data_IF_149038321842
#
_entry.id   IF_149038321842
#
_cell.length_a   1.000
_cell.length_b   1.000
_cell.length_c   1.000
_cell.angle_alpha   90.00
_cell.angle_beta   90.00
_cell.angle_gamma   90.00
#
_symmetry.space_group_name_H-M   'P 1'
#
loop_
_entity.id
_entity.type
_entity.pdbx_description
1 polymer ?
#
# COMPACT_ATOMS: atom_id res chain seq x y z
N UNK A 1 5.13 15.81 -5.56
CA UNK A 1 4.87 14.43 -5.37
C UNK A 1 5.82 13.07 -5.65
N UNK A 2 5.91 11.87 -4.60
CA UNK A 2 6.52 10.58 -4.83
C UNK A 2 6.33 9.95 -5.78
N UNK A 3 7.22 10.32 -7.45
CA UNK A 3 7.22 9.47 -8.11
C UNK A 3 8.46 8.03 -8.21
N UNK A 4 8.06 7.22 -8.94
CA UNK A 4 9.08 5.62 -8.77
C UNK A 4 9.99 5.84 -7.90
N UNK A 5 11.06 6.89 -8.49
CA UNK A 5 12.20 7.46 -8.09
C UNK A 5 12.38 7.33 -6.50
N UNK A 6 11.09 8.62 -5.84
CA UNK A 6 11.24 8.71 -4.46
C UNK A 6 10.57 7.63 -4.02
N UNK A 7 9.69 6.73 -4.33
CA UNK A 7 9.59 5.61 -3.67
C UNK A 7 11.03 4.62 -3.81
N UNK A 8 11.80 4.37 -4.69
CA UNK A 8 12.94 3.44 -4.75
C UNK A 8 13.65 3.95 -3.47
N UNK A 9 13.97 5.53 -3.09
CA UNK A 9 14.91 6.10 -1.84
C UNK A 9 13.91 6.03 -0.84
N UNK A 10 12.92 6.23 -0.48
CA UNK A 10 12.10 6.37 0.72
C UNK A 10 12.53 4.69 0.92
N UNK A 11 11.96 3.45 -0.13
CA UNK A 11 12.36 1.95 0.20
C UNK A 11 13.84 1.87 0.83
N UNK A 12 14.43 2.30 0.22
CA UNK A 12 16.50 2.36 0.69
C UNK A 12 16.52 2.69 1.86
N UNK A 13 15.64 4.20 2.22
CA UNK A 13 15.68 4.65 4.11
C UNK A 13 15.53 4.10 4.92
N UNK A 14 14.12 3.11 4.54
CA UNK A 14 14.05 2.23 5.50
C UNK A 14 14.58 0.83 5.54
N UNK A 15 15.13 0.82 4.76
CA UNK A 15 15.76 -0.53 4.59
C UNK A 15 17.28 -0.55 5.80
N UNK A 16 17.74 0.61 5.36
CA UNK A 16 19.24 1.06 6.10
C UNK A 16 18.68 1.54 7.12
N UNK A 17 17.72 1.96 7.44
CA UNK A 17 17.07 2.02 9.17
C UNK A 17 17.21 0.40 9.83
N UNK A 18 16.48 -0.29 9.11
CA UNK A 18 16.61 -1.69 9.69
C UNK A 18 17.83 -2.04 9.80
N UNK A 19 18.59 -2.52 8.66
CA UNK A 19 19.75 -2.64 8.70
C UNK A 19 20.58 -2.10 10.16
N UNK A 20 20.52 -1.02 10.31
CA UNK A 20 21.44 0.18 11.67
C UNK A 20 20.45 -0.59 12.82
N UNK A 21 19.30 -0.66 13.20
CA UNK A 21 18.69 -1.30 14.37
C UNK A 21 18.93 -2.55 14.56
N UNK A 22 19.15 -3.73 13.33
CA UNK A 22 19.63 -4.84 13.62
C UNK A 22 21.03 -5.14 13.87
N UNK A 23 22.16 -3.88 13.62
CA UNK A 23 23.59 -4.34 13.89
C UNK A 23 23.50 -3.54 15.61
N UNK A 24 23.00 -2.32 15.78
CA UNK A 24 22.61 -2.20 17.10
C UNK A 24 22.18 -3.12 17.61
N UNK A 25 21.39 -3.69 17.75
CA UNK A 25 20.83 -4.86 18.50
C UNK A 25 21.59 -6.33 18.68
N UNK A 26 22.84 -6.31 17.60
CA UNK A 26 23.33 -7.85 17.70
C UNK A 26 24.80 -6.86 18.44
N UNK A 27 25.28 -5.72 19.06
CA UNK A 27 26.19 -5.31 19.31
C UNK A 27 25.58 -5.44 20.87
N UNK A 28 24.76 -5.07 20.87
CA UNK A 28 24.23 -5.08 22.45
C UNK A 28 23.78 -6.16 22.85
N UNK A 29 23.36 -7.20 22.39
CA UNK A 29 23.07 -8.48 22.56
C UNK A 29 24.76 -9.61 23.16
N UNK A 30 25.84 -9.12 21.90
CA UNK A 30 27.12 -9.41 21.91
C UNK A 30 27.72 -8.92 23.22
N UNK A 31 27.60 -7.50 23.71
CA UNK A 31 27.81 -6.94 25.10
C UNK A 31 26.78 -7.58 26.22
N UNK A 32 26.29 -7.57 25.95
CA UNK A 32 25.41 -8.37 27.08
C UNK A 32 25.95 -9.79 27.61
N UNK A 33 26.25 -10.35 26.43
CA UNK A 33 27.02 -11.86 26.87
C UNK A 33 28.59 -11.55 27.10
N UNK A 34 28.87 -11.13 26.74
CA UNK A 34 30.57 -10.51 27.06
C UNK A 34 30.24 -10.17 28.76
N UNK A 35 29.43 -9.69 28.91
CA UNK A 35 29.42 -9.15 30.98
C UNK A 35 28.51 -10.19 31.64
N UNK A 36 27.82 -11.47 30.95
CA UNK A 36 26.98 -11.97 31.08
C UNK A 36 27.56 -13.87 31.85
N UNK A 37 28.35 -13.55 30.74
CA UNK A 37 29.16 -15.02 30.03
C UNK A 37 28.06 -15.55 28.74
N UNK A 38 28.96 -16.45 27.77
CA UNK A 38 28.30 -16.77 26.94
C UNK A 38 27.16 -17.54 26.92
N UNK A 39 26.27 -17.83 26.44
CA UNK A 39 25.17 -19.24 26.66
C UNK A 39 25.70 -20.59 26.23
N UNK A 40 25.61 -21.35 27.45
CA UNK A 40 25.27 -22.48 27.63
C UNK A 40 25.01 -23.78 25.99
N UNK A 41 23.75 -23.37 25.20
CA UNK A 41 22.98 -24.06 24.31
C UNK A 41 23.84 -22.97 22.77
N UNK A 42 23.62 -23.60 21.92
CA UNK A 42 23.62 -23.29 20.66
C UNK A 42 22.35 -22.72 20.10
N UNK A 43 20.94 -23.34 20.32
CA UNK A 43 20.07 -22.51 20.42
C UNK A 43 20.15 -21.05 20.65
N UNK A 44 20.52 -20.85 21.73
CA UNK A 44 20.48 -19.06 22.07
C UNK A 44 21.36 -18.22 21.37
N UNK A 45 22.33 -18.91 20.56
CA UNK A 45 22.86 -18.02 19.54
C UNK A 45 22.27 -17.27 18.30
N UNK A 46 21.14 -18.34 17.90
CA UNK A 46 20.45 -17.96 16.78
C UNK A 46 19.89 -16.78 16.77
N UNK A 47 19.56 -15.86 17.68
CA UNK A 47 19.15 -14.39 17.77
C UNK A 47 20.13 -13.63 17.33
N UNK A 48 21.10 -13.59 17.85
CA UNK A 48 22.49 -12.58 17.57
C UNK A 48 22.99 -13.20 15.98
N UNK A 49 22.98 -14.31 15.58
CA UNK A 49 23.53 -15.38 14.36
C UNK A 49 22.31 -14.58 13.03
N UNK A 50 21.02 -14.40 13.58
CA UNK A 50 20.30 -13.57 12.45
C UNK A 50 20.27 -12.14 12.45
N UNK A 51 20.57 -11.58 13.50
CA UNK A 51 20.75 -9.81 13.57
C UNK A 51 21.81 -9.87 12.74
N UNK A 52 22.98 -10.36 13.03
CA UNK A 52 24.80 -10.29 12.39
C UNK A 52 24.25 -10.38 10.84
N UNK A 53 23.40 -11.36 10.13
CA UNK A 53 23.15 -11.99 9.04
C UNK A 53 22.02 -10.45 8.52
N UNK A 54 21.06 -10.48 9.42
CA UNK A 54 19.97 -9.46 9.03
C UNK A 54 20.49 -7.47 8.18
N UNK A 55 21.38 -7.64 9.62
CA UNK A 55 21.87 -6.51 9.14
C UNK A 55 22.39 -5.96 7.57
N UNK A 56 23.16 -6.40 7.52
CA UNK A 56 24.18 -6.36 6.22
C UNK A 56 23.04 -6.90 4.92
N UNK A 57 22.38 -7.68 5.02
CA UNK A 57 21.64 -7.73 4.25
C UNK A 57 20.15 -6.89 3.69
N UNK A 58 20.08 -5.92 5.02
CA UNK A 58 19.12 -4.54 4.82
C UNK A 58 20.12 -3.64 4.30
N UNK A 59 21.53 -3.88 4.15
CA UNK A 59 22.49 -2.43 3.50
C UNK A 59 22.63 -3.04 2.16
N UNK A 60 22.85 -4.15 1.43
CA UNK A 60 22.58 -4.71 0.72
C UNK A 60 21.45 -4.23 -0.30
N UNK A 61 20.48 -4.34 0.48
CA UNK A 61 18.91 -4.01 -0.18
C UNK A 61 18.54 -2.74 -0.59
N UNK A 62 19.56 -1.77 0.90
CA UNK A 62 18.85 -0.06 0.36
C UNK A 62 20.36 0.24 -0.81
N UNK A 63 20.86 -0.21 -0.47
CA UNK A 63 22.20 -0.26 -2.05
C UNK A 63 21.38 -0.37 -3.46
N UNK A 64 20.71 -1.69 -3.64
CA UNK A 64 20.04 -2.19 -4.79
C UNK A 64 19.09 -0.89 -5.30
N UNK A 65 18.73 -0.53 -3.92
CA UNK A 65 17.40 0.50 -4.26
C UNK A 65 17.55 1.53 -4.56
N UNK A 66 18.83 2.23 -3.54
CA UNK A 66 19.97 3.72 -4.70
C UNK A 66 20.01 3.57 -5.81
N UNK A 67 20.74 2.58 -6.02
CA UNK A 67 21.33 2.14 -7.31
C UNK A 67 20.19 1.91 -8.37
N UNK A 68 19.00 1.43 -8.48
CA UNK A 68 17.77 1.64 -9.26
C UNK A 68 17.28 3.25 -9.37
N UNK A 69 16.90 3.82 -8.10
CA UNK A 69 16.44 4.72 -8.52
C UNK A 69 17.41 5.65 -8.98
N UNK A 70 18.68 5.50 -8.89
CA UNK A 70 19.45 6.80 -9.78
C UNK A 70 19.51 6.02 -11.48
N UNK A 71 19.17 5.15 -11.49
CA UNK A 71 19.27 4.75 -12.95
C UNK A 71 17.91 5.10 -14.08
N UNK A 72 16.71 5.61 -12.83
CA UNK A 72 15.53 6.13 -12.97
C UNK A 72 16.04 7.65 -13.79
N UNK A 73 15.56 7.95 -14.99
CA UNK A 73 15.68 9.02 -15.22
C UNK A 73 14.58 9.55 -15.69
N UNK A 74 13.44 10.11 -14.79
CA UNK A 74 12.01 10.50 -14.68
C UNK A 74 12.37 11.68 -15.40
N UNK A 75 11.85 12.22 -16.52
CA UNK A 75 11.65 13.68 -16.45
C UNK A 75 10.52 14.10 -15.76
N UNK A 76 10.58 14.95 -15.20
CA UNK A 76 9.16 14.91 -14.11
C UNK A 76 8.67 16.51 -14.83
N UNK A 77 7.11 16.02 -15.68
CA UNK A 77 6.26 16.59 -16.74
C UNK A 77 5.91 17.50 -15.68
N UNK A 78 5.95 18.95 -16.38
CA UNK A 78 5.46 20.52 -15.90
C UNK A 78 4.25 20.50 -15.34
N UNK A 79 2.67 19.31 -15.73
CA UNK A 79 1.97 19.00 -15.41
C UNK A 79 1.69 17.68 -14.85
N UNK A 80 1.18 17.73 -13.14
CA UNK A 80 0.94 16.34 -12.60
C UNK A 80 -0.05 15.82 -13.77
N UNK A 81 0.52 14.13 -13.51
CA UNK A 81 -0.46 13.37 -14.64
C UNK A 81 -1.37 13.39 -13.64
N UNK A 82 -3.05 13.61 -14.58
CA UNK A 82 -3.94 13.42 -14.04
C UNK A 82 -4.24 11.80 -14.05
N UNK A 83 -5.13 11.08 -13.02
CA UNK A 83 -5.81 9.85 -13.40
C UNK A 83 -6.44 10.23 -14.79
N UNK A 84 -6.40 10.77 -15.18
CA UNK A 84 -7.41 10.79 -16.77
C UNK A 84 -6.52 10.72 -17.87
N UNK A 85 -7.16 10.11 -18.81
CA UNK A 85 -6.41 9.62 -19.88
C UNK A 85 -5.57 8.29 -19.94
N UNK A 86 -5.29 7.59 -18.29
CA UNK A 86 -4.15 6.42 -18.14
C UNK A 86 -5.09 5.10 -18.57
N UNK A 87 -4.87 4.36 -19.48
CA UNK A 87 -5.56 3.38 -18.66
C UNK A 87 -5.55 1.86 -18.63
N UNK A 88 -3.92 1.84 -18.11
CA UNK A 88 -3.45 1.43 -17.09
C UNK A 88 -2.30 2.49 -16.04
N UNK A 89 -2.63 1.77 -14.55
CA UNK A 89 -1.86 2.51 -13.64
C UNK A 89 -1.31 1.44 -12.72
N UNK A 90 -0.49 1.83 -12.23
CA UNK A 90 0.36 0.50 -10.96
C UNK A 90 -0.09 1.06 -9.81
N UNK A 91 -0.77 0.03 -8.71
CA UNK A 91 -0.90 0.57 -7.51
C UNK A 91 -0.03 -0.13 -6.81
N UNK A 92 1.30 1.09 -6.00
CA UNK A 92 2.24 0.17 -5.69
C UNK A 92 2.01 0.46 -4.03
N UNK A 93 2.49 -0.47 -3.05
CA UNK A 93 2.19 -0.21 -1.90
C UNK A 93 3.98 0.37 -1.09
N UNK A 94 4.15 1.36 -0.91
CA UNK A 94 5.34 2.17 -0.36
C UNK A 94 5.69 1.24 1.31
N UNK A 95 6.76 1.06 1.41
CA UNK A 95 7.10 0.54 2.71
C UNK A 95 7.30 1.51 3.58
N UNK A 96 6.14 1.12 4.18
CA UNK A 96 6.00 2.06 5.62
C UNK A 96 5.44 1.56 6.69
N UNK A 97 5.59 2.17 7.88
CA UNK A 97 4.82 1.34 9.27
C UNK A 97 3.66 1.55 9.13
N UNK A 98 3.17 2.76 8.62
CA UNK A 98 1.22 2.70 8.11
C UNK A 98 1.12 2.55 6.40
N UNK A 99 0.30 1.56 6.39
CA UNK A 99 -0.31 1.49 4.98
C UNK A 99 -0.51 2.10 3.72
N UNK A 100 0.55 2.99 3.10
CA UNK A 100 0.26 3.87 2.24
C UNK A 100 0.31 3.17 0.62
N UNK A 101 -0.43 3.41 -0.15
CA UNK A 101 -0.13 3.23 -1.69
C UNK A 101 -0.23 4.12 -2.64
N UNK A 102 0.76 3.98 -3.81
CA UNK A 102 0.97 5.05 -4.81
C UNK A 102 0.43 4.53 -5.90
N UNK A 103 -0.11 5.39 -6.89
CA UNK A 103 -0.67 5.34 -8.03
C UNK A 103 0.18 6.10 -8.46
N UNK A 104 0.89 5.27 -9.91
CA UNK A 104 1.87 5.38 -10.54
C UNK A 104 1.56 5.12 -12.18
N UNK A 105 1.59 6.21 -12.92
CA UNK A 105 1.98 5.80 -14.34
C UNK A 105 2.49 4.80 -15.16
N UNK A 106 2.27 4.15 -16.13
CA UNK A 106 3.33 3.09 -16.45
C UNK A 106 4.32 4.27 -17.32
N UNK A 107 4.53 5.15 -17.12
CA UNK A 107 5.69 6.31 -17.32
C UNK A 107 6.73 5.98 -16.12
N UNK A 108 6.16 5.83 -15.21
CA UNK A 108 6.82 5.97 -13.54
C UNK A 108 6.36 7.18 -12.59
N UNK A 109 5.64 8.19 -13.38
CA UNK A 109 4.34 9.23 -12.79
C UNK A 109 3.99 9.18 -11.38
N UNK A 110 3.93 9.87 -9.98
CA UNK A 110 3.36 9.42 -9.68
C UNK A 110 1.94 10.87 -9.49
N UNK A 111 0.75 9.86 -9.45
CA UNK A 111 -0.54 10.32 -9.92
C UNK A 111 -1.50 10.82 -8.51
N UNK A 112 -1.39 9.45 -7.09
CA UNK A 112 -1.93 9.94 -6.49
C UNK A 112 -1.40 8.78 -4.99
N UNK A 113 -1.78 9.38 -4.32
CA UNK A 113 -1.43 8.56 -2.71
C UNK A 113 -2.41 8.18 -1.82
N UNK A 114 -2.47 7.18 -1.44
CA UNK A 114 -3.22 6.63 -0.68
C UNK A 114 -2.80 6.99 0.66
N UNK A 115 -3.08 7.28 1.75
CA UNK A 115 -2.07 7.04 2.84
C UNK A 115 -2.89 7.11 4.23
N UNK A 116 -2.58 6.36 5.18
CA UNK A 116 -3.27 6.18 6.30
C UNK A 116 -2.75 7.27 7.50
N UNK A 117 -3.92 7.75 7.83
CA UNK A 117 -3.62 9.13 8.69
C UNK A 117 -3.73 8.71 10.21
N UNK A 118 -2.55 8.55 10.37
CA UNK A 118 -2.31 8.58 11.96
C UNK A 118 -1.32 9.58 12.21
N UNK A 119 -1.20 10.34 13.62
CA UNK A 119 -0.06 11.44 14.18
C UNK A 119 0.04 10.49 15.33
N UNK A 120 1.65 11.21 15.75
CA UNK A 120 2.14 10.73 17.27
C UNK A 120 2.17 9.23 17.58
N UNK A 121 1.78 9.25 18.71
CA UNK A 121 1.84 8.07 20.08
C UNK A 121 0.62 7.13 19.09
N UNK A 122 -0.46 7.76 18.42
CA UNK A 122 -1.35 6.85 17.70
C UNK A 122 -0.64 5.77 16.96
N UNK A 123 0.35 6.79 15.92
CA UNK A 123 0.74 5.95 14.96
C UNK A 123 1.53 4.48 15.50
N UNK A 124 2.37 4.44 16.43
CA UNK A 124 2.99 3.39 17.36
C UNK A 124 1.93 2.38 17.49
N UNK A 125 0.89 2.48 18.57
CA UNK A 125 -0.04 1.71 18.80
C UNK A 125 -0.75 1.04 17.97
N UNK A 126 -0.95 1.96 16.67
CA UNK A 126 -1.29 1.72 15.06
C UNK A 126 -0.38 0.47 14.62
N UNK A 127 0.71 0.87 14.39
CA UNK A 127 1.78 -0.29 14.13
C UNK A 127 1.92 -1.56 15.03
N UNK A 128 2.08 -1.68 16.43
CA UNK A 128 1.92 -2.54 17.31
C UNK A 128 0.35 -3.17 16.93
N UNK A 129 -0.45 -3.12 16.77
CA UNK A 129 -1.62 -3.42 16.66
C UNK A 129 -1.74 -4.86 15.45
N UNK A 130 -1.29 -3.53 14.55
CA UNK A 130 -1.36 -4.02 13.09
C UNK A 130 -0.20 -5.31 13.02
N UNK A 131 0.96 -5.74 14.18
CA UNK A 131 1.50 -6.86 14.23
C UNK A 131 0.90 -7.83 14.99
N UNK A 132 -0.18 -7.37 15.77
CA UNK A 132 -1.01 -8.19 16.66
C UNK A 132 -2.15 -8.95 15.94
N UNK A 133 -2.14 -8.40 14.47
CA UNK A 133 -3.02 -8.88 13.49
C UNK A 133 -4.97 -8.28 13.94
N UNK A 134 -4.80 -7.54 14.48
CA UNK A 134 -5.97 -6.69 15.00
C UNK A 134 -6.23 -5.59 14.40
N UNK A 135 -5.87 -5.52 12.88
CA UNK A 135 -5.96 -4.34 11.78
C UNK A 135 -7.99 -4.54 11.70
N UNK A 136 -8.46 -5.46 11.32
CA UNK A 136 -9.82 -5.39 11.20
C UNK A 136 -10.97 -4.36 12.08
N UNK A 137 -10.25 -4.35 13.25
CA UNK A 137 -10.89 -4.13 14.45
C UNK A 137 -10.55 -2.40 14.32
N UNK A 138 -9.61 -2.08 13.89
CA UNK A 138 -9.27 -0.43 14.56
C UNK A 138 -10.09 0.74 13.59
N UNK A 139 -10.18 1.26 14.09
CA UNK A 139 -10.71 2.83 13.20
C UNK A 139 -9.35 3.16 12.28
N UNK A 140 -10.00 3.57 10.85
CA UNK A 140 -9.19 4.06 9.95
C UNK A 140 -9.32 5.20 9.49
N UNK A 141 -8.91 5.78 9.11
CA UNK A 141 -9.09 7.19 8.28
C UNK A 141 -7.58 7.15 7.15
N UNK A 142 -8.30 7.25 6.29
CA UNK A 142 -7.30 7.31 4.54
C UNK A 142 -7.32 8.66 3.74
N UNK A 143 -6.37 9.01 3.81
CA UNK A 143 -6.55 10.10 2.39
C UNK A 143 -5.50 10.12 1.31
N UNK A 144 -6.66 10.89 0.48
CA UNK A 144 -5.93 10.25 -1.12
C UNK A 144 -5.83 12.08 -1.27
N UNK A 145 -4.47 12.41 -1.85
CA UNK A 145 -3.99 13.05 -2.63
C UNK A 145 -2.83 12.76 -3.71
N UNK A 146 -2.91 14.27 -4.17
CA UNK A 146 -2.33 14.21 -5.25
C UNK A 146 -1.30 15.64 -5.06
N UNK A 147 -0.92 16.03 -5.86
CA UNK A 147 0.04 17.51 -6.20
C UNK A 147 -0.50 18.73 -5.58
N UNK A 148 -1.87 18.77 -5.59
CA UNK A 148 -2.80 19.82 -5.64
C UNK A 148 -3.69 20.46 -4.18
N UNK A 149 -3.12 18.54 -3.20
CA UNK A 149 -3.82 18.62 -2.15
C UNK A 149 -4.23 17.46 -1.94
N UNK A 150 -5.42 17.57 -0.99
CA UNK A 150 -6.33 16.44 -0.47
C UNK A 150 -7.13 16.53 -1.73
N UNK A 151 -7.43 15.18 -1.97
CA UNK A 151 -8.82 14.87 -2.76
C UNK A 151 -10.03 13.90 -2.24
N UNK A 152 -9.53 13.41 -1.42
CA UNK A 152 -10.89 12.46 -0.84
C UNK A 152 -10.02 12.08 0.46
N UNK A 153 -11.41 11.64 1.54
CA UNK A 153 -10.62 11.24 2.79
C UNK A 153 -11.90 9.70 2.96
N UNK A 154 -11.50 8.89 3.57
CA UNK A 154 -11.92 7.33 3.58
C UNK A 154 -11.86 7.36 5.12
N UNK A 155 -13.19 7.33 5.59
CA UNK A 155 -13.38 6.13 7.36
C UNK A 155 -13.63 5.45 7.65
N UNK A 156 -13.41 4.41 8.28
CA UNK A 156 -13.83 3.35 8.55
C UNK A 156 -14.02 3.42 9.95
N UNK A 157 -15.26 3.03 10.83
CA UNK A 157 -15.23 3.10 12.49
C UNK A 157 -14.58 2.34 13.37
N UNK A 158 -14.72 2.40 14.13
CA UNK A 158 -14.25 0.80 15.46
C UNK A 158 -14.45 -0.14 15.26
N UNK A 159 -14.29 -1.71 15.30
CA UNK A 159 -14.89 -2.41 15.79
C UNK A 159 -14.91 -3.30 14.23
N UNK A 160 -15.88 -4.17 14.47
CA UNK A 160 -16.47 -4.99 13.34
C UNK A 160 -17.35 -4.70 11.66
N UNK A 161 -17.07 -2.92 11.86
CA UNK A 161 -18.36 -2.61 10.74
C UNK A 161 -17.41 -2.77 9.42
N UNK A 162 -18.14 -3.22 8.77
CA UNK A 162 -18.00 -3.71 7.34
C UNK A 162 -17.41 -2.04 6.48
N UNK A 163 -18.15 -1.27 7.02
CA UNK A 163 -18.35 -0.06 6.21
C UNK A 163 -17.34 1.08 6.15
N UNK A 164 -16.87 1.37 5.14
CA UNK A 164 -15.75 2.44 5.05
C UNK A 164 -16.64 3.52 3.99
N UNK A 165 -16.81 4.73 4.71
CA UNK A 165 -17.02 6.05 4.03
C UNK A 165 -16.41 6.76 3.26
N UNK A 166 -17.03 7.23 1.86
CA UNK A 166 -15.69 8.11 1.44
C UNK A 166 -16.44 9.60 1.27
N UNK A 167 -15.38 10.86 1.20
CA UNK A 167 -15.94 11.92 1.34
C UNK A 167 -14.93 12.59 0.49
N UNK A 168 -15.76 13.64 0.19
CA UNK A 168 -14.36 14.69 -1.34
C UNK A 168 -14.30 15.89 -0.56
N UNK A 169 -13.07 16.63 -0.56
CA UNK A 169 -12.04 17.65 -0.22
C UNK A 169 -13.07 18.41 1.22
N UNK A 170 -13.99 18.47 0.27
CA UNK A 170 -15.18 19.94 1.73
C UNK A 170 -16.06 18.39 2.56
N UNK A 171 -15.51 17.27 2.79
CA UNK A 171 -16.87 16.60 3.63
C UNK A 171 -17.63 16.19 3.41
N UNK A 172 -18.17 16.27 1.66
CA UNK A 172 -19.64 15.34 1.52
C UNK A 172 -19.35 14.10 1.01
N UNK A 173 -20.52 13.49 1.47
CA UNK A 173 -20.15 12.21 1.39
C UNK A 173 -20.48 11.74 0.01
N UNK A 174 -19.58 11.41 -0.69
CA UNK A 174 -19.44 10.48 -2.04
C UNK A 174 -19.88 9.00 -2.23
N UNK A 175 -19.83 8.26 -0.78
CA UNK A 175 -20.34 7.12 -1.11
C UNK A 175 -19.61 6.14 0.00
N UNK A 176 -19.87 4.90 -0.03
CA UNK A 176 -19.44 4.16 1.11
C UNK A 176 -19.37 2.56 0.37
N UNK A 177 -18.09 1.85 0.74
CA UNK A 177 -17.85 0.50 0.44
C UNK A 177 -18.09 -0.43 1.67
N UNK A 178 -18.85 -1.48 1.32
CA UNK A 178 -19.25 -2.72 2.61
C UNK A 178 -18.75 -3.73 2.46
N UNK A 179 -17.17 -3.96 3.34
CA UNK A 179 -16.69 -5.51 2.66
C UNK A 179 -16.72 -6.20 3.84
N UNK A 180 -16.97 -7.58 2.64
CA UNK A 180 -18.13 -8.89 3.06
C UNK A 180 -17.06 -9.74 3.59
N UNK A 181 -16.60 -9.80 4.60
CA UNK A 181 -15.45 -10.40 5.50
C UNK A 181 -15.83 -12.05 6.26
N UNK A 182 -17.20 -11.81 5.70
CA UNK A 182 -17.93 -13.15 6.95
C UNK A 182 -18.03 -14.31 5.68
N UNK A 183 -17.92 -13.89 4.53
CA UNK A 183 -17.93 -14.60 3.20
C UNK A 183 -17.07 -15.79 3.26
N UNK A 184 -17.02 -16.69 3.61
CA UNK A 184 -15.83 -17.36 3.97
C UNK A 184 -15.50 -17.63 2.18
N UNK A 185 -16.42 -18.16 1.06
CA UNK A 185 -16.14 -19.10 0.04
C UNK A 185 -16.02 -17.64 -0.68
N UNK A 186 -16.23 -16.34 -0.82
CA UNK A 186 -15.55 -15.23 -1.84
C UNK A 186 -15.76 -13.97 -0.87
N UNK A 187 -14.88 -13.61 -0.95
CA UNK A 187 -14.25 -12.07 -0.62
C UNK A 187 -14.82 -11.25 -1.59
N UNK A 188 -15.76 -10.33 -1.44
CA UNK A 188 -16.22 -9.37 -2.55
C UNK A 188 -16.73 -7.78 -1.75
N UNK A 189 -16.40 -7.17 -2.45
CA UNK A 189 -16.87 -5.38 -2.09
C UNK A 189 -17.90 -4.97 -2.85
N UNK A 190 -19.26 -4.46 -1.96
CA UNK A 190 -19.62 -3.90 -2.61
C UNK A 190 -19.94 -2.49 -2.51
N UNK A 191 -20.30 -1.27 -3.37
CA UNK A 191 -19.91 -0.22 -3.72
C UNK A 191 -21.49 0.35 -3.86
N UNK A 192 -21.45 1.34 -2.89
CA UNK A 192 -22.81 2.76 -2.72
C UNK A 192 -22.54 3.85 -2.92
N UNK A 193 -23.53 4.41 -3.49
CA UNK A 193 -23.39 5.75 -3.57
C UNK A 193 -23.57 7.16 -2.64
N UNK A 194 -23.71 8.05 -2.64
CA UNK A 194 -24.21 9.13 -1.70
C UNK A 194 -25.06 8.67 -0.95
N UNK A 195 -26.25 7.98 -1.90
CA UNK A 195 -28.04 7.91 -1.41
C UNK A 195 -28.08 6.06 -0.55
N UNK A 196 -26.42 5.53 -0.51
CA UNK A 196 -26.58 4.24 -0.03
C UNK A 196 -27.15 3.41 -1.20
N UNK A 197 -27.76 3.37 -2.59
CA UNK A 197 -28.40 3.13 -3.60
C UNK A 197 -26.86 2.05 -4.15
N UNK A 198 -26.80 0.70 -4.47
CA UNK A 198 -25.46 0.23 -4.87
C UNK A 198 -25.32 0.38 -6.35
N UNK A 199 -24.00 0.95 -6.57
CA UNK A 199 -23.84 1.28 -7.74
C UNK A 199 -22.58 0.19 -8.32
N UNK A 200 -21.99 -1.06 -7.71
CA UNK A 200 -21.20 -2.18 -7.56
C UNK A 200 -20.91 -2.82 -7.13
N UNK A 201 -20.31 -3.99 -7.70
CA UNK A 201 -19.17 -4.65 -6.62
C UNK A 201 -17.92 -4.53 -7.29
N UNK A 202 -16.77 -5.70 -6.07
CA UNK A 202 -15.89 -6.38 -7.14
C UNK A 202 -16.14 -7.85 -6.98
N UNK A 203 -15.41 -8.62 -7.95
CA UNK A 203 -15.83 -9.92 -7.96
C UNK A 203 -14.39 -10.38 -7.42
N UNK A 204 -13.76 -10.79 -6.20
CA UNK A 204 -12.39 -11.32 -6.31
C UNK A 204 -12.66 -12.93 -5.75
N UNK A 205 -11.86 -13.45 -6.27
CA UNK A 205 -10.99 -14.76 -5.44
C UNK A 205 -10.39 -14.87 -4.01
N UNK A 206 -10.35 -15.72 -3.56
CA UNK A 206 -10.41 -15.74 -2.00
C UNK A 206 -8.60 -15.00 -2.08
N UNK A 207 -7.95 -15.22 -3.08
CA UNK A 207 -6.56 -15.01 -2.88
C UNK A 207 -6.29 -13.46 -2.63
N UNK A 208 -7.32 -12.63 -3.17
CA UNK A 208 -7.27 -11.19 -3.65
C UNK A 208 -6.10 -10.86 -4.26
N UNK A 209 -5.36 -11.61 -5.24
CA UNK A 209 -4.51 -11.21 -6.15
C UNK A 209 -5.13 -10.76 -7.22
N UNK A 210 -6.41 -10.95 -8.05
CA UNK A 210 -7.11 -10.86 -8.99
C UNK A 210 -8.47 -10.49 -8.91
N UNK A 211 -8.97 -9.25 -8.86
CA UNK A 211 -10.47 -9.17 -8.79
C UNK A 211 -10.72 -8.02 -10.06
N UNK A 212 -12.14 -7.61 -10.18
CA UNK A 212 -12.35 -6.97 -10.79
C UNK A 212 -13.34 -5.84 -9.86
N UNK A 213 -13.65 -4.41 -10.62
CA UNK A 213 -14.28 -3.99 -9.99
C UNK A 213 -15.50 -3.61 -11.17
N UNK A 214 -16.78 -4.13 -10.89
CA UNK A 214 -18.11 -3.74 -11.87
C UNK A 214 -18.62 -2.66 -11.35
N UNK A 215 -19.42 -2.48 -12.14
CA UNK A 215 -20.92 -1.59 -12.15
C UNK A 215 -22.00 -2.45 -11.79
N UNK A 216 -23.13 -1.65 -11.76
CA UNK A 216 -24.65 -2.15 -11.21
C UNK A 216 -25.10 -3.36 -12.46
N UNK A 217 -24.43 -3.02 -13.19
CA UNK A 217 -24.89 -4.09 -14.85
C UNK A 217 -23.98 -4.92 -14.80
N UNK A 218 -22.64 -5.35 -14.05
CA UNK A 218 -22.09 -6.27 -13.81
C UNK A 218 -20.54 -6.38 -15.60
N UNK A 219 -21.05 -5.07 -15.61
CA UNK A 219 -19.75 -4.18 -16.36
C UNK A 219 -18.27 -4.17 -15.86
N UNK A 220 -17.46 -4.51 -16.75
CA UNK A 220 -16.05 -4.40 -15.27
C UNK A 220 -15.51 -3.45 -15.96
N UNK A 221 -15.34 -2.27 -14.66
CA UNK A 221 -14.86 -1.12 -14.94
C UNK A 221 -13.13 -0.83 -15.13
N UNK A 222 -12.48 -1.56 -13.91
CA UNK A 222 -11.71 -1.98 -13.76
C UNK A 222 -10.68 -3.32 -13.39
N UNK A 223 -9.86 -3.73 -14.17
CA UNK A 223 -9.40 -5.04 -13.75
C UNK A 223 -8.01 -4.82 -12.94
N UNK A 224 -7.72 -5.84 -11.64
CA UNK A 224 -6.92 -5.52 -10.92
C UNK A 224 -5.85 -6.69 -11.35
N UNK A 225 -4.63 -6.60 -11.33
CA UNK A 225 -4.04 -7.95 -11.73
C UNK A 225 -2.43 -8.01 -10.59
N UNK A 226 -2.32 -8.76 -9.70
CA UNK A 226 -1.05 -8.70 -9.16
C UNK A 226 0.26 -8.82 -9.88
N UNK A 227 0.14 -9.84 -11.05
CA UNK A 227 1.40 -10.07 -11.98
C UNK A 227 0.59 -9.37 -12.93
N UNK A 228 2.06 -9.24 -14.16
CA UNK A 228 2.09 -8.79 -15.61
C UNK A 228 2.37 -7.91 -15.87
N UNK A 229 3.85 -6.62 -15.18
CA UNK A 229 3.90 -5.61 -15.41
C UNK A 229 4.19 -5.92 -17.08
N UNK A 230 3.55 -4.62 -18.06
CA UNK A 230 4.06 -4.61 -19.28
C UNK A 230 5.50 -4.84 -19.76
N UNK A 231 5.53 -5.50 -21.00
CA UNK A 231 7.13 -5.62 -21.16
C UNK A 231 7.57 -4.69 -21.03
N UNK A 232 7.24 -2.93 -21.55
CA UNK A 232 7.66 -1.53 -21.68
C UNK A 232 7.84 -1.16 -20.69
N UNK A 233 6.79 -0.97 -19.62
CA UNK A 233 7.54 -0.66 -18.67
C UNK A 233 8.40 -1.63 -17.47
N UNK A 234 8.52 -2.78 -17.92
CA UNK A 234 9.65 -3.75 -17.01
C UNK A 234 10.77 -3.21 -16.52
N UNK A 235 11.41 -2.47 -17.24
CA UNK A 235 12.68 -1.45 -16.57
C UNK A 235 12.60 -0.75 -15.92
N UNK A 236 11.30 -0.25 -15.45
CA UNK A 236 11.21 0.60 -14.38
C UNK A 236 10.60 0.24 -13.08
N UNK A 237 9.49 -0.69 -13.31
CA UNK A 237 9.22 -1.41 -12.50
C UNK A 237 9.73 -2.88 -11.70
N UNK A 238 10.87 -3.09 -12.09
CA UNK A 238 11.98 -4.03 -12.05
C UNK A 238 11.96 -4.20 -10.51
N UNK A 239 11.28 -5.19 -9.63
CA UNK A 239 11.57 -5.23 -7.90
C UNK A 239 10.46 -4.11 -7.01
N UNK A 240 9.90 -3.66 -8.05
CA UNK A 240 8.58 -2.81 -7.11
C UNK A 240 7.19 -3.95 -7.25
N UNK A 241 6.95 -4.21 -5.60
CA UNK A 241 5.43 -4.79 -5.73
C UNK A 241 4.45 -3.60 -6.16
N UNK A 242 3.50 -4.26 -6.78
CA UNK A 242 2.35 -3.84 -6.72
C UNK A 242 1.21 -4.49 -8.14
N UNK A 243 0.25 -4.20 -7.90
CA UNK A 243 -0.98 -4.36 -8.85
C UNK A 243 -1.51 -3.69 -9.71
N UNK A 244 -1.27 -3.67 -11.05
CA UNK A 244 -1.76 -3.24 -12.36
C UNK A 244 -2.94 -3.07 -12.78
N UNK A 245 -3.49 -1.99 -12.23
CA UNK A 245 -5.19 -1.38 -12.84
C UNK A 245 -5.10 -1.28 -14.62
N UNK A 246 -5.76 -1.48 -15.10
CA UNK A 246 -6.70 -1.88 -15.93
C UNK A 246 -7.67 -1.20 -16.24
N UNK A 247 -8.18 -0.05 -16.64
CA UNK A 247 -9.55 0.34 -16.88
C UNK A 247 -9.93 -0.06 -18.09
N UNK A 248 -11.14 -0.04 -18.65
CA UNK A 248 -12.12 -0.25 -19.45
C UNK A 248 -12.06 1.38 -19.96
N UNK A 249 -13.04 2.27 -18.80
CA UNK A 249 -13.28 3.67 -19.61
C UNK A 249 -11.81 4.23 -19.09
N UNK A 250 -12.24 5.54 -19.51
CA UNK A 250 -10.98 6.31 -18.96
C UNK A 250 -11.47 6.89 -17.02
N UNK A 251 -10.31 6.88 -16.42
CA UNK A 251 -10.35 6.91 -15.47
C UNK A 251 -11.24 8.24 -15.00
N UNK A 252 -11.18 9.50 -15.20
CA UNK A 252 -12.03 10.98 -15.15
C UNK A 252 -13.81 10.64 -15.15
N UNK A 253 -13.61 9.61 -15.87
CA UNK A 253 -15.51 9.69 -16.00
C UNK A 253 -15.73 8.56 -15.20
N UNK A 254 -15.25 7.97 -14.86
CA UNK A 254 -15.47 6.84 -13.35
C UNK A 254 -15.77 7.58 -11.54
N UNK A 255 -16.99 7.14 -11.42
CA UNK A 255 -17.52 7.25 -10.02
C UNK A 255 -16.17 7.41 -9.10
N UNK A 256 -15.83 8.48 -8.57
CA UNK A 256 -15.00 8.10 -7.14
C UNK A 256 -14.77 7.03 -6.36
N UNK A 257 -16.25 6.35 -6.15
CA UNK A 257 -16.32 4.97 -5.17
C UNK A 257 -15.54 3.87 -5.89
N UNK A 258 -15.67 3.61 -7.81
CA UNK A 258 -15.15 2.67 -8.17
C UNK A 258 -13.45 2.72 -8.53
N UNK A 259 -13.33 3.94 -8.81
CA UNK A 259 -12.01 4.67 -8.50
C UNK A 259 -11.08 3.78 -8.01
N UNK A 260 -11.73 4.42 -6.77
CA UNK A 260 -10.30 4.05 -5.31
C UNK A 260 -10.90 2.70 -4.63
N UNK A 261 -11.48 2.37 -5.50
CA UNK A 261 -12.01 0.61 -5.01
C UNK A 261 -10.62 -0.49 -4.88
N UNK A 262 -10.08 -0.30 -6.23
CA UNK A 262 -9.13 -0.93 -5.87
C UNK A 262 -7.98 -0.88 -4.54
N UNK A 263 -7.71 0.30 -4.24
CA UNK A 263 -6.44 0.79 -2.98
C UNK A 263 -7.82 0.18 -1.75
N UNK A 264 -8.59 0.61 -1.74
CA UNK A 264 -9.51 0.67 -0.25
C UNK A 264 -9.78 -1.31 0.00
N UNK A 265 -9.77 -2.25 -1.38
CA UNK A 265 -9.98 -3.29 -1.29
C UNK A 265 -8.12 -4.32 -0.69
N UNK A 266 -7.10 -3.42 -1.31
CA UNK A 266 -5.91 -3.70 -1.24
C UNK A 266 -5.57 -3.28 0.12
N UNK A 267 -5.88 -2.60 1.07
CA UNK A 267 -5.46 -1.84 2.04
C UNK A 267 -6.16 -2.35 3.07
N UNK A 268 -7.57 -3.72 2.79
CA UNK A 268 -8.00 -4.01 3.93
C UNK A 268 -8.20 -5.60 3.67
N UNK A 269 -7.62 -5.94 2.50
CA UNK A 269 -7.73 -7.03 2.80
C UNK A 269 -6.13 -7.79 2.30
N UNK A 270 -5.40 -7.38 1.87
CA UNK A 270 -4.16 -7.65 1.64
C UNK A 270 -3.15 -7.24 3.10
N UNK A 271 -3.83 -7.14 4.03
CA UNK A 271 -2.64 -7.33 5.32
C UNK A 271 -2.46 -8.29 5.82
#
# INVERSE_FOLDING_TARGET
MPDLQAHYLRTARTFQKIGTACTIAALLLAGYWILTGWPDSPDSLVPLLTLIAAGPGHFIAAAAKRHRAEKLRLTVPDVPPALEGERRIMLVPAVHWLRNMHYITMRGEGSAIVREEAEGFTKIITALLHLLGLRPYLKKQLIVENQEGVLYRLKKKRGLHQYTYLYDKHGRKLGSYKLNVWNVTRSYTTFYDEAGKQIGESDGGFSGTQFNVKNEEGEVLINVRHDGIPAEAMHLFAGARGDILQFHEDPGNLHPVHLLAPAVIQLHFRS
#
